data_IF_647048325059
#
_entry.id   IF_647048325059
#
_cell.length_a   1.000
_cell.length_b   1.000
_cell.length_c   1.000
_cell.angle_alpha   90.00
_cell.angle_beta   90.00
_cell.angle_gamma   90.00
#
_symmetry.space_group_name_H-M   'P 1'
#
loop_
_entity.id
_entity.type
_entity.pdbx_description
1 polymer ?
#
# COMPACT_ATOMS: atom_id res chain seq x y z
N UNK A 1 2.39 -2.72 8.37
CA UNK A 1 2.81 -3.34 7.05
C UNK A 1 2.67 -4.85 6.49
N UNK A 2 2.15 -5.14 7.47
CA UNK A 2 2.38 -6.80 6.98
C UNK A 2 1.29 -7.42 6.11
N UNK A 3 0.08 -6.32 6.27
CA UNK A 3 -1.05 -6.66 5.46
C UNK A 3 -0.93 -6.14 3.77
N UNK A 4 -0.43 -4.69 3.88
CA UNK A 4 0.19 -4.16 2.63
C UNK A 4 1.47 -5.40 1.89
N UNK A 5 2.40 -5.89 2.83
CA UNK A 5 3.44 -6.70 2.33
C UNK A 5 2.60 -7.34 1.18
N UNK A 6 2.16 -8.61 2.30
CA UNK A 6 1.22 -9.73 1.55
C UNK A 6 0.36 -9.62 0.25
N UNK A 7 -0.58 -8.30 0.76
CA UNK A 7 -0.81 -8.06 -0.68
C UNK A 7 -0.18 -7.97 -1.99
N UNK A 8 0.67 -7.27 -1.76
CA UNK A 8 1.56 -7.39 -2.83
C UNK A 8 2.70 -8.21 -2.90
N UNK A 9 3.04 -9.64 -2.29
CA UNK A 9 3.71 -9.96 -2.44
C UNK A 9 5.22 -9.78 -2.05
N UNK A 10 5.33 -8.89 -1.62
CA UNK A 10 6.83 -8.06 -0.75
C UNK A 10 7.11 -8.43 0.11
N UNK A 11 8.38 -7.73 0.27
CA UNK A 11 9.04 -7.81 1.92
C UNK A 11 8.62 -6.77 2.54
N UNK A 12 8.35 -6.38 3.85
CA UNK A 12 7.68 -5.88 5.02
C UNK A 12 8.36 -4.35 4.75
N UNK A 13 9.87 -4.46 4.66
CA UNK A 13 10.56 -3.39 4.14
C UNK A 13 10.14 -2.62 3.02
N UNK A 14 10.03 -3.58 1.85
CA UNK A 14 9.71 -2.96 0.17
C UNK A 14 7.88 -2.27 0.42
N UNK A 15 7.31 -2.79 0.92
CA UNK A 15 6.01 -2.19 1.91
C UNK A 15 6.11 -0.74 2.37
N UNK A 16 7.14 -0.83 3.26
CA UNK A 16 6.95 0.56 4.19
C UNK A 16 7.66 1.57 2.69
N UNK A 17 8.51 1.45 2.04
CA UNK A 17 9.37 2.08 1.20
C UNK A 17 7.83 2.87 0.00
N UNK A 18 7.34 2.02 -0.05
CA UNK A 18 5.83 2.22 -1.17
C UNK A 18 5.39 3.07 -0.61
N UNK A 19 4.60 2.95 0.39
CA UNK A 19 3.85 3.42 1.27
C UNK A 19 4.21 4.89 1.62
N UNK A 20 5.45 4.81 2.06
CA UNK A 20 6.07 6.38 2.27
C UNK A 20 6.19 7.19 0.66
N UNK A 21 6.74 6.16 -0.36
CA UNK A 21 6.73 7.13 -1.58
C UNK A 21 5.73 7.50 -1.96
N UNK A 22 4.60 7.83 -1.30
CA UNK A 22 2.82 8.00 -1.77
C UNK A 22 2.32 7.75 -3.26
N UNK A 23 3.18 6.39 -3.70
CA UNK A 23 2.55 5.43 -4.67
C UNK A 23 1.18 5.26 -4.86
N UNK A 24 0.60 4.72 -3.42
CA UNK A 24 -0.36 4.50 -2.88
C UNK A 24 -1.22 5.30 -2.20
N UNK A 25 -1.22 6.54 -2.12
CA UNK A 25 -1.75 7.66 -1.41
C UNK A 25 -3.56 7.66 -2.09
N UNK A 26 -3.36 7.82 -2.86
CA UNK A 26 -4.92 7.72 -3.76
C UNK A 26 -6.03 6.35 -3.27
N UNK A 27 -4.71 5.19 -2.73
CA UNK A 27 -5.35 3.63 -2.62
C UNK A 27 -5.74 3.23 -1.02
N UNK A 28 -4.89 4.96 0.10
CA UNK A 28 -4.61 4.35 1.16
C UNK A 28 -5.54 5.50 1.73
N UNK A 29 -6.33 5.33 2.78
CA UNK A 29 -7.00 5.95 3.79
C UNK A 29 -6.96 5.65 5.34
N UNK A 30 -6.06 6.78 5.82
CA UNK A 30 -5.83 6.50 7.59
C UNK A 30 -6.26 7.41 7.98
N UNK A 31 -7.16 6.69 8.96
CA UNK A 31 -7.74 7.01 10.40
C UNK A 31 -7.32 6.41 11.31
N UNK A 32 -6.94 7.90 11.97
CA UNK A 32 -6.07 7.65 13.48
C UNK A 32 -4.54 6.57 12.95
N UNK A 33 -5.21 5.17 13.59
CA UNK A 33 -4.45 4.21 14.08
C UNK A 33 -4.95 2.74 12.82
N UNK A 34 -5.99 3.64 12.00
CA UNK A 34 -6.75 2.21 11.39
C UNK A 34 -6.12 2.98 9.73
N UNK A 35 -5.89 1.79 9.34
CA UNK A 35 -5.24 1.67 7.57
C UNK A 35 -5.78 0.86 7.01
N UNK A 36 -7.13 2.01 5.97
CA UNK A 36 -7.70 0.76 4.84
C UNK A 36 -7.14 1.04 3.61
N UNK A 37 -7.22 0.36 2.92
CA UNK A 37 -6.57 -0.11 1.97
C UNK A 37 -7.42 -0.60 0.66
N UNK A 38 -7.21 0.73 -0.33
CA UNK A 38 -8.46 -0.25 -1.62
C UNK A 38 -7.45 -1.26 -2.34
N UNK A 39 -7.75 -2.46 -2.58
CA UNK A 39 -7.16 -3.49 -2.68
C UNK A 39 -6.67 -3.43 -4.59
N UNK A 40 -7.97 -3.07 -5.42
CA UNK A 40 -7.99 -2.80 -6.85
C UNK A 40 -7.61 -1.58 -7.04
N UNK A 41 -7.46 -0.55 -6.68
CA UNK A 41 -7.09 0.59 -6.52
C UNK A 41 -5.35 0.62 -6.32
N UNK A 42 -4.95 -0.19 -5.18
CA UNK A 42 -3.36 -0.04 -5.18
C UNK A 42 -3.15 -0.77 -6.13
N UNK A 43 -3.58 -2.30 -6.59
CA UNK A 43 -2.77 -2.96 -7.75
C UNK A 43 -2.59 -2.16 -9.14
N UNK A 44 -3.80 -1.28 -9.43
CA UNK A 44 -3.99 -0.77 -10.34
C UNK A 44 -3.13 0.61 -10.32
N UNK A 45 -2.50 1.53 -9.10
CA UNK A 45 -1.36 2.17 -8.90
C UNK A 45 0.02 1.65 -8.90
N UNK A 46 -0.15 0.32 -8.61
CA UNK A 46 1.46 0.12 -8.73
C UNK A 46 1.70 -1.00 -9.90
N UNK A 47 0.91 -1.30 -10.61
CA UNK A 47 1.50 -2.08 -12.27
C UNK A 47 1.12 -0.65 -12.90
N UNK A 48 0.97 0.32 -12.95
CA UNK A 48 1.04 1.98 -13.48
C UNK A 48 2.70 2.31 -13.80
N UNK A 49 3.24 1.56 -12.59
CA UNK A 49 4.83 1.75 -12.53
C UNK A 49 6.08 0.73 -13.59
#
# INVERSE_FOLDING_TARGET
MKGLAKMLGCSISKASEIKSSGLLDDAIIQNGNIIIIDKEKALALFAQK
#
